data_IF_711130280572
#
_entry.id   IF_711130280572
#
_cell.length_a   1.000
_cell.length_b   1.000
_cell.length_c   1.000
_cell.angle_alpha   90.00
_cell.angle_beta   90.00
_cell.angle_gamma   90.00
#
_symmetry.space_group_name_H-M   'P 1'
#
loop_
_entity.id
_entity.type
_entity.pdbx_description
1 polymer ?
#
# COMPACT_ATOMS: atom_id res chain seq x y z
N UNK A 1 58.60 47.44 44.59
CA UNK A 1 58.31 48.10 45.91
C UNK A 1 56.87 47.75 46.18
N UNK A 2 55.98 47.00 46.84
CA UNK A 2 55.20 47.44 47.90
C UNK A 2 53.95 46.97 46.65
N UNK A 3 52.78 46.17 47.25
CA UNK A 3 52.34 45.98 48.82
C UNK A 3 51.74 44.76 49.40
N UNK A 4 51.54 44.57 50.24
CA UNK A 4 50.65 43.32 50.83
C UNK A 4 49.13 43.18 50.63
N UNK A 5 48.54 42.31 51.08
CA UNK A 5 47.40 42.72 52.00
C UNK A 5 46.68 40.79 52.32
N UNK A 6 46.81 40.20 53.67
CA UNK A 6 46.26 39.12 53.65
C UNK A 6 44.77 39.61 54.01
N UNK A 7 43.85 38.31 54.28
CA UNK A 7 43.33 37.73 55.24
C UNK A 7 42.19 36.55 55.18
N UNK A 8 42.40 35.96 56.50
CA UNK A 8 41.50 34.78 56.96
C UNK A 8 39.66 35.09 56.87
N UNK A 9 39.14 34.20 56.41
CA UNK A 9 37.91 34.10 56.97
C UNK A 9 36.98 32.30 57.14
N UNK A 10 36.72 32.05 58.47
CA UNK A 10 36.18 30.80 58.71
C UNK A 10 34.77 30.69 58.87
N UNK A 11 34.40 29.23 58.56
CA UNK A 11 33.55 28.88 59.48
C UNK A 11 32.45 29.58 60.03
N UNK A 12 31.11 29.44 59.14
CA UNK A 12 29.62 29.12 59.32
C UNK A 12 29.22 29.46 58.08
N UNK A 13 28.26 28.32 57.41
CA UNK A 13 27.91 27.99 56.72
C UNK A 13 27.20 26.83 56.46
N UNK A 14 26.14 25.97 57.51
CA UNK A 14 26.40 24.68 57.39
C UNK A 14 24.51 24.54 57.81
N UNK A 15 23.80 25.22 58.23
CA UNK A 15 22.35 25.10 59.13
C UNK A 15 21.28 25.84 58.30
N UNK A 16 21.40 27.10 57.05
CA UNK A 16 20.84 27.47 56.41
C UNK A 16 20.01 26.31 54.96
N UNK A 17 20.98 25.54 54.57
CA UNK A 17 20.66 24.56 53.66
C UNK A 17 19.61 23.03 54.24
N UNK A 18 19.51 22.88 55.36
CA UNK A 18 18.32 21.84 55.52
C UNK A 18 17.35 22.50 55.53
N UNK A 19 17.11 23.58 56.68
CA UNK A 19 15.39 24.38 56.40
C UNK A 19 15.13 24.65 55.16
N UNK A 20 16.14 25.13 54.38
CA UNK A 20 15.45 25.74 52.57
C UNK A 20 14.73 23.93 51.89
N UNK A 21 16.09 22.89 52.21
CA UNK A 21 15.27 21.63 51.70
C UNK A 21 14.08 21.36 52.46
N UNK A 22 13.43 21.56 53.95
CA UNK A 22 12.71 20.77 54.79
C UNK A 22 11.21 21.69 54.25
N UNK A 23 11.94 23.22 54.11
CA UNK A 23 10.38 23.99 53.29
C UNK A 23 9.99 23.71 51.81
N UNK A 24 10.78 23.10 50.92
CA UNK A 24 10.56 22.13 49.58
C UNK A 24 9.94 21.32 50.03
N UNK A 25 10.04 20.40 50.89
CA UNK A 25 8.89 19.04 51.21
C UNK A 25 7.80 19.45 51.46
N UNK A 26 7.45 20.50 52.30
CA UNK A 26 6.23 21.10 52.98
C UNK A 26 5.36 21.48 51.82
N UNK A 27 5.81 21.87 50.07
CA UNK A 27 4.74 21.94 48.95
C UNK A 27 4.28 20.81 48.12
N UNK A 28 4.00 19.73 49.15
CA UNK A 28 3.35 18.69 47.83
C UNK A 28 1.84 19.08 47.70
N UNK A 29 2.11 19.23 46.15
CA UNK A 29 0.30 19.71 45.83
C UNK A 29 -0.24 18.30 46.39
N UNK A 30 -1.47 19.10 47.06
CA UNK A 30 -2.63 17.71 47.28
C UNK A 30 -2.90 17.43 45.87
N UNK A 31 -2.62 15.90 45.75
CA UNK A 31 -3.25 15.14 44.69
C UNK A 31 -4.83 15.35 45.02
N UNK A 32 -5.00 16.15 44.66
CA UNK A 32 -6.94 15.81 44.25
C UNK A 32 -6.57 14.67 43.85
N UNK A 33 -7.84 13.40 44.38
CA UNK A 33 -8.08 12.19 44.17
C UNK A 33 -8.51 12.26 42.77
N UNK A 34 -7.86 11.52 41.60
CA UNK A 34 -8.59 11.19 40.63
C UNK A 34 -9.02 10.05 40.75
N UNK A 35 -10.65 10.49 41.19
CA UNK A 35 -11.96 9.75 40.95
C UNK A 35 -11.47 8.39 39.54
N UNK A 36 -10.57 7.59 40.04
CA UNK A 36 -10.55 6.43 38.88
C UNK A 36 -12.00 6.46 38.07
N UNK A 37 -12.50 6.43 37.54
CA UNK A 37 -13.65 6.05 37.05
C UNK A 37 -13.91 4.11 37.18
N UNK A 38 -14.79 3.93 38.18
CA UNK A 38 -15.10 2.56 38.38
C UNK A 38 -15.60 1.95 36.91
N UNK A 39 -15.76 3.06 35.90
CA UNK A 39 -16.31 2.22 34.62
C UNK A 39 -15.19 2.38 33.50
N UNK A 40 -14.77 1.51 32.70
CA UNK A 40 -13.64 1.97 31.43
C UNK A 40 -14.65 1.78 30.87
N UNK A 41 -14.36 2.78 29.50
CA UNK A 41 -15.10 2.74 28.66
C UNK A 41 -14.05 2.20 27.41
N UNK A 42 -13.84 1.59 26.48
CA UNK A 42 -13.15 1.51 25.87
C UNK A 42 -13.96 1.40 23.74
N UNK A 43 -13.05 1.78 22.84
CA UNK A 43 -13.82 1.47 21.53
C UNK A 43 -12.67 0.95 20.81
N UNK A 44 -13.29 -0.26 20.32
CA UNK A 44 -12.60 -1.10 19.36
C UNK A 44 -13.26 -0.78 17.78
N UNK A 45 -12.24 -1.10 16.85
CA UNK A 45 -12.86 -0.82 15.24
C UNK A 45 -13.36 -2.12 14.47
N UNK A 46 -14.04 -1.95 14.00
CA UNK A 46 -14.44 -3.83 13.25
C UNK A 46 -13.76 -3.54 12.04
N UNK A 47 -14.43 -1.94 11.31
CA UNK A 47 -14.34 -2.17 10.21
C UNK A 47 -14.54 -0.55 9.56
N UNK A 48 -13.82 -0.67 8.29
CA UNK A 48 -13.48 1.02 8.31
C UNK A 48 -12.05 1.92 8.64
N UNK A 49 -11.80 2.83 8.49
CA UNK A 49 -10.80 3.62 8.75
C UNK A 49 -10.97 4.62 10.35
N UNK A 50 -9.69 4.37 10.97
CA UNK A 50 -9.15 5.36 12.45
C UNK A 50 -7.82 5.28 11.87
N UNK A 51 -7.69 7.05 12.25
CA UNK A 51 -6.42 7.48 12.01
C UNK A 51 -6.34 8.90 13.03
N UNK A 52 -5.72 8.45 14.15
CA UNK A 52 -5.91 9.33 14.99
C UNK A 52 -7.13 9.21 15.88
N UNK A 53 -7.79 10.97 15.98
CA UNK A 53 -9.10 10.60 16.34
C UNK A 53 -10.21 10.69 15.55
N UNK A 54 -10.01 10.49 14.26
CA UNK A 54 -11.00 10.53 12.84
C UNK A 54 -11.27 8.71 12.80
N UNK A 55 -12.32 9.07 12.62
CA UNK A 55 -12.91 7.85 12.56
C UNK A 55 -13.74 7.72 11.32
N UNK A 56 -14.08 6.83 11.00
CA UNK A 56 -15.74 6.14 9.83
C UNK A 56 -15.44 4.58 9.85
N UNK A 57 -16.98 3.94 9.67
CA UNK A 57 -16.97 2.87 9.64
C UNK A 57 -17.83 2.17 11.19
N UNK A 58 -17.28 0.70 11.23
CA UNK A 58 -18.15 0.14 12.19
C UNK A 58 -17.53 -0.15 13.53
N UNK A 59 -17.70 0.04 14.38
CA UNK A 59 -17.15 0.25 15.69
C UNK A 59 -17.58 -0.01 16.95
N UNK A 60 -17.17 -0.92 17.77
CA UNK A 60 -17.94 -1.71 19.01
C UNK A 60 -17.56 -0.47 20.30
N UNK A 61 -18.41 -0.33 20.80
CA UNK A 61 -17.83 0.25 22.32
C UNK A 61 -18.29 -1.12 22.99
N UNK A 62 -16.93 -0.99 24.17
CA UNK A 62 -17.71 -2.13 25.50
C UNK A 62 -16.78 -1.21 26.36
N UNK A 63 -17.69 -1.19 27.86
CA UNK A 63 -17.86 -1.02 29.08
C UNK A 63 -17.31 -2.47 29.67
N UNK A 64 -16.31 -1.80 30.71
CA UNK A 64 -15.62 -3.26 31.74
C UNK A 64 -15.73 -1.85 33.17
N UNK A 65 -16.16 -2.97 33.82
CA UNK A 65 -16.58 -2.51 35.28
C UNK A 65 -16.40 -3.44 36.34
N UNK A 66 -16.89 -3.15 37.50
CA UNK A 66 -16.66 -3.84 39.07
C UNK A 66 -17.83 -5.23 38.39
N UNK A 67 -18.00 -6.17 39.26
CA UNK A 67 -18.39 -7.51 39.29
C UNK A 67 -20.51 -7.30 39.36
N UNK A 68 -20.36 -6.11 39.91
CA UNK A 68 -22.06 -6.09 40.57
C UNK A 68 -22.76 -5.20 39.49
N UNK A 69 -21.73 -5.32 38.01
CA UNK A 69 -22.66 -4.25 37.10
C UNK A 69 -23.59 -4.92 36.57
N UNK A 70 -24.97 -4.54 36.63
CA UNK A 70 -26.20 -5.44 35.75
C UNK A 70 -26.31 -4.34 34.16
N UNK A 71 -26.70 -3.34 34.34
CA UNK A 71 -26.59 -3.10 33.01
C UNK A 71 -25.33 -1.46 32.73
N UNK A 72 -25.50 -1.12 31.13
CA UNK A 72 -24.75 0.06 30.95
C UNK A 72 -25.25 0.81 30.21
N UNK A 73 -25.85 2.04 29.87
CA UNK A 73 -26.19 2.91 28.88
C UNK A 73 -25.15 3.50 28.36
N UNK A 74 -24.72 3.42 26.95
CA UNK A 74 -23.59 4.31 26.08
C UNK A 74 -24.74 5.09 25.59
N UNK A 75 -23.47 6.32 25.74
CA UNK A 75 -23.99 7.80 25.47
C UNK A 75 -22.93 8.18 24.31
N UNK A 76 -23.59 9.12 23.09
CA UNK A 76 -22.78 10.18 22.45
C UNK A 76 -23.58 11.24 23.08
N UNK A 77 -22.63 12.20 22.90
CA UNK A 77 -22.92 13.55 23.67
C UNK A 77 -23.73 13.72 24.24
N UNK A 78 -23.96 12.65 25.34
CA UNK A 78 -25.24 13.01 26.34
C UNK A 78 -26.64 12.15 25.99
N UNK A 79 -27.01 11.62 24.60
CA UNK A 79 -27.61 10.65 24.02
C UNK A 79 -27.49 9.64 24.13
N UNK A 80 -28.57 8.40 24.81
CA UNK A 80 -27.96 7.22 25.03
C UNK A 80 -28.59 6.57 23.01
N UNK A 81 -27.31 5.85 22.85
CA UNK A 81 -26.86 5.10 21.75
C UNK A 81 -27.61 3.80 21.64
N UNK A 82 -27.34 3.40 23.22
CA UNK A 82 -27.42 1.66 23.04
C UNK A 82 -27.40 1.65 24.48
N UNK A 83 -27.69 0.13 24.73
CA UNK A 83 -27.64 -0.27 26.32
C UNK A 83 -27.48 -1.41 26.16
N UNK A 84 -26.78 -2.17 27.38
CA UNK A 84 -26.53 -3.33 26.94
C UNK A 84 -26.51 -4.10 28.71
N UNK A 85 -27.75 -4.80 28.86
CA UNK A 85 -28.27 -5.50 30.60
C UNK A 85 -27.45 -7.25 30.72
N UNK A 86 -26.32 -7.21 29.82
CA UNK A 86 -25.85 -8.49 30.81
C UNK A 86 -24.14 -8.23 30.11
N UNK A 87 -23.04 -8.82 30.69
CA UNK A 87 -21.71 -9.12 30.16
C UNK A 87 -21.73 -10.27 29.22
N UNK A 88 -20.51 -9.56 27.86
CA UNK A 88 -20.02 -8.60 28.56
C UNK A 88 -20.88 -7.49 27.53
N UNK A 89 -20.21 -6.30 28.39
CA UNK A 89 -21.15 -5.33 28.18
C UNK A 89 -20.63 -4.45 27.11
N UNK A 90 -21.20 -4.30 25.59
CA UNK A 90 -20.93 -4.09 24.05
C UNK A 90 -21.69 -3.94 23.62
N UNK A 91 -21.64 -2.81 22.46
CA UNK A 91 -23.28 -2.21 21.74
C UNK A 91 -21.94 -1.94 20.50
N UNK A 92 -22.48 -2.39 19.11
CA UNK A 92 -21.93 -2.32 17.85
C UNK A 92 -22.72 -1.13 17.07
N UNK A 93 -21.71 -0.24 16.84
CA UNK A 93 -22.53 1.32 16.27
C UNK A 93 -21.96 1.52 14.60
N UNK A 94 -22.61 2.11 13.75
CA UNK A 94 -22.06 3.08 12.73
C UNK A 94 -21.76 4.10 12.69
N UNK A 95 -20.48 5.02 12.33
CA UNK A 95 -20.58 6.59 12.74
C UNK A 95 -21.16 7.22 11.30
N UNK A 96 -21.41 6.69 10.25
CA UNK A 96 -22.66 7.19 9.32
C UNK A 96 -24.02 7.53 9.57
N UNK A 97 -24.37 6.74 10.71
CA UNK A 97 -25.53 6.62 11.33
C UNK A 97 -25.61 8.20 11.97
N UNK A 98 -24.59 8.79 12.65
CA UNK A 98 -24.77 10.16 13.25
C UNK A 98 -24.05 11.37 12.51
N UNK A 99 -24.55 12.67 12.46
CA UNK A 99 -23.56 13.74 11.74
C UNK A 99 -22.32 13.68 12.02
N UNK A 100 -21.51 14.35 11.21
CA UNK A 100 -20.14 14.21 10.92
C UNK A 100 -19.78 15.72 11.69
N UNK A 101 -18.35 15.11 12.24
CA UNK A 101 -18.43 16.02 13.53
C UNK A 101 -17.08 15.38 14.33
N UNK A 102 -16.92 16.14 15.88
CA UNK A 102 -15.95 15.80 17.14
C UNK A 102 -17.19 15.44 17.97
N UNK A 103 -17.84 14.09 18.46
CA UNK A 103 -18.46 13.33 19.28
C UNK A 103 -18.07 13.25 20.37
N UNK A 104 -18.22 13.07 21.54
CA UNK A 104 -18.07 12.48 22.83
C UNK A 104 -18.37 11.61 23.25
N UNK A 105 -17.99 10.05 23.26
CA UNK A 105 -18.79 9.01 24.28
C UNK A 105 -18.48 9.12 25.48
N UNK A 106 -19.58 8.44 26.24
CA UNK A 106 -19.22 8.41 27.69
C UNK A 106 -19.82 6.91 27.90
N UNK A 107 -20.53 6.65 29.03
CA UNK A 107 -21.13 5.20 29.22
C UNK A 107 -21.59 5.78 31.08
N UNK A 108 -22.69 5.40 31.25
CA UNK A 108 -23.75 5.19 32.76
C UNK A 108 -23.96 3.59 32.76
N UNK A 109 -23.21 2.84 34.20
CA UNK A 109 -23.02 1.57 34.64
C UNK A 109 -23.97 1.75 35.68
N UNK A 110 -24.84 1.09 35.65
CA UNK A 110 -25.98 0.75 36.82
C UNK A 110 -25.92 -0.76 37.57
N UNK A 111 -25.61 -0.84 39.04
CA UNK A 111 -24.89 -1.73 39.45
C UNK A 111 -26.40 -2.15 40.25
N UNK A 112 -25.95 -3.36 40.89
CA UNK A 112 -27.07 -4.37 41.79
C UNK A 112 -27.48 -3.70 43.01
N UNK A 113 -26.83 -2.64 43.74
CA UNK A 113 -26.97 -1.74 44.58
C UNK A 113 -27.67 -0.22 44.38
N UNK A 114 -27.89 -0.45 43.52
CA UNK A 114 -29.07 1.04 42.77
C UNK A 114 -28.04 2.03 42.10
N UNK A 115 -26.20 1.97 42.39
CA UNK A 115 -25.27 2.99 42.58
C UNK A 115 -24.78 3.33 40.82
N UNK A 116 -25.01 4.33 40.46
CA UNK A 116 -24.97 4.56 39.53
C UNK A 116 -22.63 4.95 39.17
N UNK A 117 -22.34 4.40 38.32
CA UNK A 117 -21.48 4.98 37.97
C UNK A 117 -20.80 5.31 36.74
N UNK A 118 -20.16 6.52 36.61
CA UNK A 118 -19.80 6.87 35.39
C UNK A 118 -18.71 6.70 34.79
N UNK A 119 -18.27 6.51 33.09
CA UNK A 119 -17.37 6.43 32.44
C UNK A 119 -15.85 7.17 32.37
N UNK A 120 -15.12 6.87 32.27
CA UNK A 120 -14.15 8.13 30.98
C UNK A 120 -14.94 8.27 29.82
N UNK A 121 -14.53 9.48 29.35
CA UNK A 121 -14.93 10.42 28.22
C UNK A 121 -13.76 9.72 26.70
N UNK A 122 -14.58 9.90 25.71
CA UNK A 122 -13.63 9.32 24.02
C UNK A 122 -13.97 10.02 23.32
N UNK A 123 -13.35 11.50 23.07
CA UNK A 123 -13.11 12.35 22.12
C UNK A 123 -12.83 12.14 20.77
N UNK A 124 -14.21 11.50 19.30
CA UNK A 124 -13.94 11.01 18.18
C UNK A 124 -14.37 11.89 17.18
N UNK A 125 -14.18 12.55 16.02
CA UNK A 125 -14.24 13.03 14.67
C UNK A 125 -14.90 12.19 13.78
N UNK A 126 -16.12 11.98 13.65
CA UNK A 126 -16.88 11.69 12.60
C UNK A 126 -16.56 12.03 11.42
N UNK A 127 -15.41 11.65 10.50
CA UNK A 127 -15.63 11.80 8.84
C UNK A 127 -16.50 11.88 7.57
N UNK A 128 -17.05 12.77 7.12
CA UNK A 128 -17.89 12.24 6.07
C UNK A 128 -17.06 11.60 5.03
N UNK A 129 -17.32 10.21 4.30
CA UNK A 129 -17.16 9.48 3.08
C UNK A 129 -16.36 10.62 2.23
N UNK A 130 -17.27 11.89 2.02
CA UNK A 130 -16.62 12.97 0.54
C UNK A 130 -15.10 13.30 1.35
N UNK A 131 -15.13 13.75 2.56
CA UNK A 131 -13.57 14.11 3.51
C UNK A 131 -12.79 13.38 3.08
N UNK A 132 -12.77 11.93 3.48
CA UNK A 132 -11.91 11.08 3.35
C UNK A 132 -11.63 10.52 1.70
N UNK A 133 -12.15 10.62 0.34
CA UNK A 133 -12.29 10.40 -0.87
C UNK A 133 -11.04 12.01 -1.18
N UNK A 134 -11.45 13.05 -0.79
CA UNK A 134 -10.23 14.12 -1.04
C UNK A 134 -9.27 13.89 -0.15
N UNK A 135 -9.19 13.33 0.60
CA UNK A 135 -7.83 13.22 1.49
C UNK A 135 -7.13 11.84 0.35
N UNK A 136 -7.77 10.77 0.38
CA UNK A 136 -6.94 9.76 -0.28
C UNK A 136 -6.88 10.22 -1.98
N UNK A 137 -7.71 10.69 -2.22
CA UNK A 137 -6.76 11.88 -3.95
C UNK A 137 -5.88 12.05 -3.77
N UNK A 138 -5.81 13.15 -2.67
CA UNK A 138 -4.62 14.05 -2.27
C UNK A 138 -3.17 13.36 -2.25
N UNK A 139 -3.69 11.90 -1.76
CA UNK A 139 -2.07 11.34 -1.37
C UNK A 139 -1.87 10.34 -2.45
N UNK A 140 -2.83 10.32 -3.34
CA UNK A 140 -2.81 8.66 -4.58
C UNK A 140 -2.56 9.31 -5.29
N UNK A 141 -3.35 10.64 -6.10
CA UNK A 141 -3.33 11.27 -7.29
C UNK A 141 -1.32 11.56 -7.70
N UNK A 142 -0.49 12.51 -6.51
CA UNK A 142 0.89 12.45 -6.57
C UNK A 142 1.41 11.03 -6.75
N UNK A 143 1.32 10.26 -5.64
CA UNK A 143 2.51 9.25 -5.98
C UNK A 143 1.91 8.55 -7.49
N UNK A 144 1.04 8.39 -8.02
CA UNK A 144 0.48 7.79 -9.40
C UNK A 144 1.19 8.45 -10.50
N UNK A 145 0.98 9.75 -10.49
CA UNK A 145 2.34 11.01 -10.92
C UNK A 145 3.44 10.92 -11.07
N UNK A 146 3.74 10.17 -9.90
CA UNK A 146 5.35 10.54 -9.46
C UNK A 146 5.77 9.07 -10.45
N UNK A 147 4.53 7.76 -10.27
CA UNK A 147 5.44 6.58 -10.50
C UNK A 147 5.19 6.36 -12.18
N UNK A 148 3.82 7.19 -12.89
CA UNK A 148 4.11 7.30 -14.02
C UNK A 148 5.11 8.56 -14.66
N UNK A 149 5.34 9.58 -14.34
CA UNK A 149 6.06 10.52 -14.56
C UNK A 149 7.70 9.94 -14.47
N UNK A 150 7.95 9.14 -14.19
CA UNK A 150 9.12 8.13 -13.32
C UNK A 150 9.72 7.55 -14.14
N UNK A 151 8.51 6.45 -14.81
CA UNK A 151 8.21 5.73 -15.98
C UNK A 151 8.57 6.87 -17.35
N UNK A 152 7.68 7.51 -17.14
CA UNK A 152 7.87 8.64 -18.62
C UNK A 152 9.43 9.43 -18.63
N UNK A 153 9.73 9.68 -17.10
CA UNK A 153 11.23 10.27 -17.18
C UNK A 153 12.20 9.36 -17.95
N UNK A 154 12.26 7.78 -17.33
CA UNK A 154 13.14 6.98 -17.75
C UNK A 154 12.98 6.42 -19.09
N UNK A 155 11.74 6.55 -19.38
CA UNK A 155 12.05 6.14 -20.94
C UNK A 155 12.37 7.30 -21.80
N UNK A 156 12.44 8.66 -21.57
CA UNK A 156 12.99 9.48 -22.27
C UNK A 156 14.82 9.92 -21.86
N UNK A 157 15.04 9.34 -21.07
CA UNK A 157 16.84 9.11 -20.41
C UNK A 157 17.00 7.40 -21.21
N UNK A 158 16.31 6.42 -21.56
CA UNK A 158 16.52 5.36 -21.68
C UNK A 158 16.38 5.15 -22.80
N UNK A 159 15.51 6.24 -23.71
CA UNK A 159 15.54 6.16 -25.25
C UNK A 159 17.01 7.25 -26.06
N UNK A 160 17.94 7.54 -25.37
CA UNK A 160 18.59 8.38 -25.82
C UNK A 160 20.12 7.83 -26.27
N UNK A 161 19.94 6.08 -25.95
CA UNK A 161 21.00 5.36 -25.99
C UNK A 161 20.85 3.72 -26.84
N UNK A 162 19.78 3.53 -27.27
CA UNK A 162 19.60 2.45 -28.37
C UNK A 162 18.44 2.53 -29.13
N UNK A 163 18.64 3.07 -30.18
CA UNK A 163 17.50 3.26 -31.48
C UNK A 163 17.31 1.72 -31.73
N UNK A 164 16.93 0.70 -30.46
CA UNK A 164 16.28 -0.49 -31.23
C UNK A 164 15.11 -0.66 -32.72
N UNK A 165 15.38 -1.80 -33.02
CA UNK A 165 14.33 -1.45 -34.48
C UNK A 165 13.39 -1.58 -34.52
N UNK A 166 12.30 -1.52 -34.83
CA UNK A 166 10.92 -1.87 -34.87
C UNK A 166 10.49 -3.13 -34.68
N UNK A 167 11.20 -3.50 -35.48
CA UNK A 167 11.07 -5.36 -35.30
C UNK A 167 11.51 -6.04 -34.53
N UNK A 168 12.87 -5.34 -33.75
CA UNK A 168 13.37 -5.99 -32.34
C UNK A 168 12.06 -5.86 -31.42
N UNK A 169 11.94 -4.98 -31.12
CA UNK A 169 10.47 -3.93 -30.49
C UNK A 169 9.59 -5.09 -30.20
N UNK A 170 9.26 -5.49 -31.49
CA UNK A 170 7.86 -6.39 -31.60
C UNK A 170 8.13 -8.06 -31.78
N UNK A 171 8.76 -8.35 -31.17
CA UNK A 171 9.94 -9.97 -30.64
C UNK A 171 9.74 -9.68 -29.46
N UNK A 172 10.49 -8.74 -29.07
CA UNK A 172 11.09 -8.51 -27.50
C UNK A 172 10.35 -7.64 -26.78
N UNK A 173 8.45 -8.26 -26.91
CA UNK A 173 7.53 -7.76 -26.05
C UNK A 173 8.08 -7.34 -24.00
N UNK A 174 6.89 -6.95 -23.69
CA UNK A 174 7.24 -7.12 -21.97
C UNK A 174 7.33 -7.89 -21.32
N UNK A 175 7.30 -9.21 -21.56
CA UNK A 175 7.07 -10.64 -21.02
C UNK A 175 8.75 -10.86 -21.54
N UNK A 176 9.51 -10.55 -22.74
CA UNK A 176 10.44 -11.03 -23.07
C UNK A 176 10.21 -11.80 -24.49
N UNK A 177 11.30 -11.53 -25.28
CA UNK A 177 11.49 -12.26 -26.66
C UNK A 177 11.79 -13.67 -26.26
N UNK A 178 11.26 -15.07 -26.97
CA UNK A 178 11.54 -16.05 -26.98
C UNK A 178 11.95 -17.03 -28.42
N UNK A 179 12.58 -18.43 -28.95
CA UNK A 179 12.49 -19.02 -30.14
C UNK A 179 11.87 -20.23 -29.67
N UNK A 180 11.09 -20.04 -30.59
CA UNK A 180 10.07 -21.58 -30.48
C UNK A 180 10.67 -22.61 -31.45
N UNK A 181 10.46 -23.60 -30.39
CA UNK A 181 11.41 -24.90 -30.35
C UNK A 181 11.07 -25.86 -31.71
N UNK A 182 9.45 -25.81 -32.36
CA UNK A 182 9.06 -26.20 -33.29
C UNK A 182 9.50 -26.20 -34.85
N UNK A 183 9.07 -24.42 -35.18
CA UNK A 183 10.04 -23.69 -35.87
C UNK A 183 10.56 -22.88 -35.98
N UNK A 184 10.87 -22.67 -34.97
CA UNK A 184 12.79 -22.23 -34.89
C UNK A 184 12.73 -20.65 -35.35
N UNK A 185 11.10 -20.33 -35.28
CA UNK A 185 11.16 -18.85 -35.28
C UNK A 185 10.77 -17.79 -34.51
N UNK A 186 11.95 -16.78 -33.74
CA UNK A 186 11.51 -15.73 -32.93
C UNK A 186 9.60 -14.96 -32.36
N UNK A 187 9.74 -15.08 -31.45
CA UNK A 187 8.43 -14.07 -31.18
C UNK A 187 8.35 -13.61 -29.83
N UNK A 188 7.02 -12.82 -29.73
CA UNK A 188 7.27 -12.14 -28.43
C UNK A 188 6.49 -13.28 -27.33
N UNK A 189 6.45 -13.26 -25.82
CA UNK A 189 5.92 -13.94 -25.14
C UNK A 189 4.49 -13.28 -24.81
N UNK A 190 3.34 -13.82 -24.56
CA UNK A 190 2.37 -13.14 -24.81
C UNK A 190 1.94 -13.23 -23.18
N UNK A 191 1.17 -12.13 -23.06
CA UNK A 191 1.03 -12.05 -21.47
C UNK A 191 0.07 -13.14 -20.82
N UNK A 192 -0.85 -13.75 -22.20
CA UNK A 192 -1.73 -14.63 -21.43
C UNK A 192 -1.07 -16.51 -21.28
N UNK A 193 0.28 -16.43 -21.58
CA UNK A 193 0.78 -18.04 -21.33
C UNK A 193 1.23 -18.59 -20.23
N UNK A 194 0.84 -19.58 -19.97
CA UNK A 194 0.57 -20.07 -18.61
C UNK A 194 2.35 -20.01 -17.98
N UNK A 195 2.42 -19.77 -16.55
CA UNK A 195 3.68 -19.58 -15.91
C UNK A 195 3.46 -21.74 -15.30
N UNK A 196 5.05 -22.36 -16.00
CA UNK A 196 4.43 -23.94 -15.81
C UNK A 196 5.77 -23.92 -14.97
N UNK A 197 6.56 -23.27 -14.08
CA UNK A 197 7.86 -23.31 -13.44
C UNK A 197 9.41 -23.35 -14.25
N UNK A 198 9.41 -24.39 -14.99
CA UNK A 198 10.44 -23.85 -16.05
C UNK A 198 10.46 -22.94 -17.00
N UNK A 199 9.45 -22.56 -17.34
CA UNK A 199 9.13 -21.51 -18.49
C UNK A 199 7.97 -21.79 -18.60
N UNK A 200 7.19 -20.40 -19.77
CA UNK A 200 6.31 -19.99 -19.75
C UNK A 200 5.38 -21.35 -20.87
N UNK A 201 3.96 -21.58 -20.80
CA UNK A 201 3.74 -22.86 -21.84
C UNK A 201 2.30 -21.53 -22.67
N UNK A 202 3.06 -21.30 -24.15
CA UNK A 202 2.35 -20.38 -24.71
C UNK A 202 2.51 -20.86 -26.42
N UNK A 203 1.42 -20.28 -26.83
CA UNK A 203 1.21 -20.25 -28.09
C UNK A 203 2.24 -19.69 -29.30
N UNK A 204 2.99 -20.25 -30.59
CA UNK A 204 3.70 -19.74 -31.02
C UNK A 204 3.04 -19.17 -32.17
N UNK A 205 2.69 -17.63 -32.75
CA UNK A 205 2.24 -17.40 -33.82
C UNK A 205 2.30 -17.38 -35.02
N UNK A 206 3.47 -18.27 -35.47
CA UNK A 206 4.01 -18.98 -36.63
C UNK A 206 3.54 -19.88 -37.28
N UNK A 207 3.51 -20.73 -36.27
CA UNK A 207 2.88 -22.19 -36.56
C UNK A 207 1.83 -22.83 -35.57
N UNK A 208 1.33 -22.05 -34.73
CA UNK A 208 0.11 -22.49 -34.22
C UNK A 208 0.31 -23.55 -32.76
N UNK A 209 1.69 -23.95 -32.83
CA UNK A 209 1.75 -24.88 -31.82
C UNK A 209 1.96 -24.21 -30.50
N UNK A 210 1.40 -25.13 -29.67
CA UNK A 210 1.79 -24.80 -27.64
C UNK A 210 3.27 -25.37 -27.77
N UNK A 211 4.00 -24.88 -26.60
CA UNK A 211 5.60 -25.13 -26.45
C UNK A 211 5.58 -24.49 -24.97
N UNK A 212 6.21 -24.98 -24.48
CA UNK A 212 7.10 -24.49 -23.05
C UNK A 212 8.36 -23.37 -24.05
N UNK A 213 8.41 -22.12 -23.34
CA UNK A 213 9.42 -21.67 -23.98
C UNK A 213 9.98 -20.83 -22.49
N UNK A 214 11.16 -20.63 -22.78
CA UNK A 214 12.17 -19.69 -22.05
C UNK A 214 12.46 -18.47 -22.60
N UNK A 215 13.17 -17.25 -21.85
CA UNK A 215 13.33 -16.10 -21.82
C UNK A 215 14.58 -16.13 -22.69
N UNK A 216 15.05 -15.43 -24.15
CA UNK A 216 16.10 -15.71 -24.43
C UNK A 216 16.76 -14.10 -24.67
N UNK A 217 18.28 -14.26 -24.34
CA UNK A 217 18.86 -13.02 -24.85
C UNK A 217 18.88 -12.16 -26.11
N UNK A 218 19.01 -10.92 -25.69
CA UNK A 218 18.61 -10.08 -26.77
C UNK A 218 19.19 -10.03 -28.13
N UNK A 219 20.35 -10.24 -28.04
CA UNK A 219 21.57 -10.34 -28.90
C UNK A 219 21.46 -11.94 -29.67
N UNK A 220 20.96 -12.90 -28.84
CA UNK A 220 20.24 -13.93 -29.98
C UNK A 220 19.12 -14.09 -30.55
N UNK A 221 18.25 -13.27 -30.36
CA UNK A 221 16.75 -12.80 -30.28
C UNK A 221 17.51 -11.99 -32.03
N UNK A 222 18.11 -11.14 -32.00
CA UNK A 222 18.39 -10.65 -33.08
C UNK A 222 19.38 -11.32 -34.61
N UNK A 223 20.21 -12.20 -34.14
CA UNK A 223 20.73 -13.32 -34.48
C UNK A 223 19.36 -14.12 -35.47
N UNK A 224 18.66 -14.95 -34.02
CA UNK A 224 17.59 -15.16 -35.06
C UNK A 224 16.57 -14.80 -35.96
N UNK A 225 15.99 -13.57 -35.71
CA UNK A 225 15.36 -12.50 -36.48
C UNK A 225 16.43 -12.38 -38.03
N UNK A 226 17.40 -11.82 -37.65
CA UNK A 226 18.36 -11.83 -38.88
C UNK A 226 18.49 -13.30 -39.97
N UNK A 227 18.56 -14.39 -39.52
CA UNK A 227 18.73 -15.98 -39.97
C UNK A 227 17.12 -15.98 -40.72
N UNK A 228 16.05 -15.24 -39.83
CA UNK A 228 14.68 -15.63 -40.66
C UNK A 228 14.28 -15.37 -41.56
N UNK A 229 14.81 -13.63 -41.91
CA UNK A 229 14.84 -12.77 -42.98
C UNK A 229 15.95 -13.21 -43.93
N UNK A 230 16.86 -13.59 -43.69
CA UNK A 230 17.64 -14.17 -44.92
C UNK A 230 17.19 -15.69 -45.58
N UNK A 231 16.31 -16.24 -44.82
CA UNK A 231 15.87 -17.30 -45.13
C UNK A 231 15.05 -17.39 -45.92
N UNK A 232 14.25 -16.37 -45.46
CA UNK A 232 12.69 -15.90 -46.44
C UNK A 232 12.79 -15.61 -47.56
N UNK A 233 13.80 -14.36 -47.43
CA UNK A 233 14.40 -13.55 -48.40
C UNK A 233 15.09 -14.70 -49.74
N UNK A 234 15.60 -15.97 -49.24
CA UNK A 234 15.91 -16.94 -50.01
C UNK A 234 14.90 -17.94 -50.69
N UNK A 235 13.88 -17.73 -50.04
CA UNK A 235 12.80 -18.73 -50.63
C UNK A 235 11.91 -17.70 -51.23
N UNK A 236 12.08 -16.45 -51.57
CA UNK A 236 11.21 -15.14 -51.93
C UNK A 236 12.00 -15.02 -53.41
N UNK A 237 13.41 -15.49 -53.49
CA UNK A 237 13.75 -15.45 -54.65
C UNK A 237 14.18 -16.85 -55.82
N UNK A 238 13.31 -16.63 -56.99
CA UNK A 238 13.27 -17.65 -57.64
C UNK A 238 14.54 -18.41 -58.09
N UNK A 239 14.48 -19.72 -58.23
CA UNK A 239 15.47 -20.58 -58.33
C UNK A 239 16.29 -20.21 -59.99
N UNK A 240 17.33 -20.50 -60.25
CA UNK A 240 17.49 -20.43 -61.40
C UNK A 240 17.54 -21.20 -62.35
N UNK A 241 16.41 -22.72 -61.56
CA UNK A 241 16.24 -23.43 -62.78
C UNK A 241 15.23 -23.54 -62.57
N UNK A 242 13.97 -22.71 -61.59
CA UNK A 242 12.60 -22.38 -62.26
C UNK A 242 12.56 -21.57 -63.09
N UNK A 243 13.60 -20.83 -63.28
CA UNK A 243 13.25 -19.06 -63.93
C UNK A 243 13.81 -20.02 -65.67
N UNK A 244 14.65 -20.67 -65.24
CA UNK A 244 14.99 -21.38 -67.28
C UNK A 244 14.18 -22.33 -67.10
N UNK A 245 13.54 -23.15 -66.37
CA UNK A 245 12.07 -23.96 -66.74
C UNK A 245 10.88 -22.76 -67.46
N UNK A 246 11.05 -21.99 -66.53
CA UNK A 246 9.79 -20.99 -66.98
C UNK A 246 9.75 -20.04 -67.95
N UNK A 247 10.98 -19.95 -69.01
CA UNK A 247 11.80 -19.78 -70.42
C UNK A 247 11.15 -21.01 -71.04
N UNK A 248 12.08 -21.52 -71.01
CA UNK A 248 11.32 -22.86 -71.69
C UNK A 248 10.32 -23.66 -72.10
N UNK A 249 9.42 -23.26 -71.03
CA UNK A 249 7.47 -22.94 -71.10
C UNK A 249 6.95 -22.38 -71.99
N UNK A 250 7.87 -21.07 -72.22
CA UNK A 250 7.25 -19.80 -73.10
C UNK A 250 7.75 -20.02 -74.38
N UNK A 251 9.21 -20.25 -74.76
CA UNK A 251 9.65 -20.55 -75.78
C UNK A 251 8.78 -21.60 -76.48
N UNK A 252 8.63 -22.87 -75.94
CA UNK A 252 7.93 -23.92 -76.54
C UNK A 252 6.47 -23.96 -77.19
N UNK A 253 5.40 -22.86 -76.10
CA UNK A 253 4.55 -22.43 -76.55
C UNK A 253 4.30 -21.22 -77.72
N UNK A 254 5.76 -20.79 -78.33
CA UNK A 254 5.87 -20.12 -79.01
C UNK A 254 5.76 -20.38 -80.81
N UNK A 255 5.85 -21.94 -80.39
CA UNK A 255 5.90 -22.54 -81.67
C UNK A 255 4.81 -23.81 -82.03
N UNK A 256 4.40 -23.74 -80.92
CA UNK A 256 2.73 -24.74 -80.86
C UNK A 256 1.55 -23.85 -81.88
N UNK A 257 1.48 -22.50 -82.32
CA UNK A 257 0.44 -21.95 -83.18
C UNK A 257 1.04 -22.06 -84.39
#
# INVERSE_FOLDING_TARGET
>A
MNTKTALRFASRCSTLIPVFFLLLLAVVPLALAQEEPALQLSLRRDFGTAVGDNIQGTFTLRAAGPDNLERVEFLLDGEVIGQAAAAPFQIKFQTDAYPPGTHVFSATGYTAVGQTLSSNTLTRNFLTGSQTMRTILWVVIPLILIAVGGRWLTSKIAGRGQAQSKEMTAIDGPFGGTICPKCKRPFARHWWGFNVGVGKYDRCPHCGKWSVVHRVHPDVLAASLEAMKQADAQAASPSPDSDEEARRRLDDSRFDS
#
